data_IF_036632861953
#
_entry.id   IF_036632861953
#
_cell.length_a   1.000
_cell.length_b   1.000
_cell.length_c   1.000
_cell.angle_alpha   90.00
_cell.angle_beta   90.00
_cell.angle_gamma   90.00
#
_symmetry.space_group_name_H-M   'P 1'
#
loop_
_entity.id
_entity.type
_entity.pdbx_description
1 polymer ?
#
# COMPACT_ATOMS: atom_id res chain seq x y z
N UNK A 1 9.18 -20.84 0.83
CA UNK A 1 9.71 -20.92 1.63
C UNK A 1 10.25 -20.55 3.11
N UNK A 2 9.20 -19.75 3.85
CA UNK A 2 8.60 -19.16 5.33
C UNK A 2 8.70 -20.74 5.90
N UNK A 3 7.39 -21.47 5.25
CA UNK A 3 6.86 -22.91 5.67
C UNK A 3 8.13 -23.91 5.15
N UNK A 4 8.80 -23.58 4.39
CA UNK A 4 9.86 -24.40 4.52
C UNK A 4 11.25 -24.19 5.61
N UNK A 5 11.40 -23.26 5.88
CA UNK A 5 12.32 -22.75 7.06
C UNK A 5 11.82 -23.01 8.57
N UNK A 6 10.49 -22.52 8.48
CA UNK A 6 10.21 -22.59 9.91
C UNK A 6 8.57 -23.57 9.74
N UNK A 7 8.92 -24.39 11.17
CA UNK A 7 7.61 -25.33 11.25
C UNK A 7 6.09 -24.78 11.22
N UNK A 8 5.18 -25.35 10.80
CA UNK A 8 3.89 -24.81 10.57
C UNK A 8 3.54 -24.22 11.93
N UNK A 9 3.60 -24.58 13.49
CA UNK A 9 3.55 -24.36 14.70
C UNK A 9 4.53 -22.80 14.96
N UNK A 10 5.19 -22.33 14.19
CA UNK A 10 6.15 -21.57 14.15
C UNK A 10 5.51 -19.65 14.08
N UNK A 11 4.47 -19.74 13.67
CA UNK A 11 3.34 -19.02 13.22
C UNK A 11 2.17 -18.38 14.01
N UNK A 12 2.21 -17.20 14.09
CA UNK A 12 1.17 -16.49 14.73
C UNK A 12 0.19 -15.85 13.37
N UNK A 13 -1.12 -15.84 13.71
CA UNK A 13 -1.84 -15.50 12.18
C UNK A 13 -1.89 -14.04 13.00
N UNK A 14 -1.98 -13.31 12.17
CA UNK A 14 -2.29 -11.61 12.79
C UNK A 14 -3.15 -11.16 11.88
N UNK A 15 -4.00 -10.26 12.02
CA UNK A 15 -4.63 -9.48 11.25
C UNK A 15 -4.58 -7.83 10.63
N UNK A 16 -4.20 -7.76 9.70
CA UNK A 16 -3.54 -6.43 8.99
C UNK A 16 -4.04 -5.05 9.43
N UNK A 17 -3.23 -4.44 10.39
CA UNK A 17 -3.70 -3.37 10.85
C UNK A 17 -2.61 -2.17 10.05
N UNK A 18 -3.30 -1.44 9.06
CA UNK A 18 -2.53 -0.34 8.73
C UNK A 18 -2.66 0.64 8.10
N UNK A 19 -3.04 2.22 8.38
CA UNK A 19 -3.86 2.96 8.45
C UNK A 19 -2.81 4.05 7.87
N UNK A 20 -3.19 5.46 7.55
CA UNK A 20 -2.25 6.57 7.14
C UNK A 20 -2.97 7.87 8.53
N UNK A 21 -2.30 8.25 8.75
CA UNK A 21 -2.05 9.06 10.06
C UNK A 21 -1.54 10.86 8.82
N UNK A 22 -2.61 11.57 9.04
CA UNK A 22 -2.85 12.95 8.24
C UNK A 22 -3.88 13.47 8.86
N UNK A 23 -2.92 15.13 9.30
CA UNK A 23 -3.71 16.27 10.03
C UNK A 23 -4.23 15.78 11.62
N UNK A 24 -3.66 15.22 12.63
CA UNK A 24 -4.46 14.12 13.44
C UNK A 24 -5.31 13.52 13.63
N UNK A 25 -5.55 12.70 11.98
CA UNK A 25 -6.68 11.91 11.82
C UNK A 25 -6.26 10.67 11.42
N UNK A 26 -6.66 9.19 11.70
CA UNK A 26 -6.33 7.84 10.97
C UNK A 26 -7.37 7.78 10.15
N UNK A 27 -6.69 7.48 8.86
CA UNK A 27 -7.51 6.77 7.43
C UNK A 27 -7.25 5.46 7.27
N UNK A 28 -8.37 4.77 7.06
CA UNK A 28 -7.84 3.21 6.80
C UNK A 28 -7.12 3.36 6.19
N UNK A 29 -6.24 1.84 5.81
CA UNK A 29 -5.67 1.39 5.02
C UNK A 29 -5.84 0.03 4.17
N UNK A 30 -6.39 -0.14 3.05
CA UNK A 30 -6.61 0.56 1.57
C UNK A 30 -7.55 1.67 2.50
N UNK A 31 -7.52 3.07 1.61
CA UNK A 31 -8.27 3.88 1.70
C UNK A 31 -9.78 3.64 1.33
N UNK A 32 -10.75 3.34 2.35
CA UNK A 32 -12.15 3.14 2.22
C UNK A 32 -12.50 5.39 2.26
N UNK A 33 -13.35 5.25 0.54
CA UNK A 33 -14.30 6.33 0.65
C UNK A 33 -14.76 6.75 1.46
N UNK A 34 -15.98 5.80 2.68
CA UNK A 34 -16.78 6.34 3.88
C UNK A 34 -15.39 7.10 4.51
N UNK A 35 -14.37 6.13 4.87
CA UNK A 35 -13.55 6.90 6.44
C UNK A 35 -12.46 7.86 5.67
N UNK A 36 -12.52 7.82 4.40
CA UNK A 36 -11.55 9.64 4.31
C UNK A 36 -12.71 10.73 3.84
N UNK A 37 -13.65 10.33 3.22
CA UNK A 37 -14.83 11.68 3.18
C UNK A 37 -14.72 12.32 4.48
N UNK A 38 -15.31 11.41 5.47
CA UNK A 38 -15.46 11.58 7.11
C UNK A 38 -14.45 12.23 7.69
N UNK A 39 -13.45 11.57 7.73
CA UNK A 39 -12.34 12.11 8.20
C UNK A 39 -11.12 12.90 7.61
N UNK A 40 -11.81 13.45 6.07
CA UNK A 40 -11.67 14.68 5.46
C UNK A 40 -12.19 15.81 5.75
N UNK A 41 -13.42 15.79 6.47
CA UNK A 41 -14.47 16.58 6.30
C UNK A 41 -14.90 17.25 4.74
N UNK A 42 -16.38 17.44 4.90
CA UNK A 42 -17.18 17.46 3.89
C UNK A 42 -16.43 18.57 2.74
N UNK A 43 -15.55 19.85 3.19
CA UNK A 43 -14.97 20.50 2.13
C UNK A 43 -14.17 20.18 1.40
N UNK A 44 -13.45 19.56 2.10
CA UNK A 44 -11.76 18.72 1.32
C UNK A 44 -12.41 17.53 0.82
N UNK A 45 -13.31 16.71 0.72
CA UNK A 45 -14.04 16.06 0.38
C UNK A 45 -14.57 16.38 -1.38
N UNK A 46 -15.21 17.36 -1.01
CA UNK A 46 -15.87 18.48 -2.35
C UNK A 46 -14.83 18.56 -3.17
N UNK A 47 -13.70 18.83 -2.69
CA UNK A 47 -12.25 20.01 -3.34
C UNK A 47 -11.45 18.23 -4.44
N UNK A 48 -11.88 17.05 -3.23
CA UNK A 48 -11.22 16.02 -3.76
C UNK A 48 -11.85 15.62 -5.31
N UNK A 49 -13.32 15.84 -5.11
CA UNK A 49 -14.39 15.19 -6.35
C UNK A 49 -14.21 16.43 -7.26
N UNK A 50 -13.83 17.48 -7.35
CA UNK A 50 -13.80 18.25 -8.39
C UNK A 50 -12.29 18.35 -9.01
N UNK A 51 -11.39 18.09 -8.05
CA UNK A 51 -10.16 18.00 -8.91
C UNK A 51 -10.27 16.46 -9.38
N UNK A 52 -10.89 15.40 -9.15
CA UNK A 52 -11.54 14.11 -9.60
C UNK A 52 -12.08 14.17 -11.31
N UNK A 53 -12.95 15.33 -10.97
CA UNK A 53 -13.73 15.66 -12.51
C UNK A 53 -12.77 16.32 -13.22
N UNK A 54 -12.46 17.38 -12.51
CA UNK A 54 -11.11 18.54 -13.40
C UNK A 54 -10.16 17.70 -14.24
N UNK A 55 -9.75 16.38 -13.64
CA UNK A 55 -8.22 15.30 -14.43
C UNK A 55 -9.35 14.53 -15.40
N UNK A 56 -10.60 14.10 -14.97
CA UNK A 56 -11.22 13.66 -15.92
C UNK A 56 -11.89 14.06 -17.37
N UNK A 57 -11.63 15.64 -17.43
CA UNK A 57 -11.79 16.60 -18.73
C UNK A 57 -10.39 17.17 -19.11
N UNK A 58 -9.67 17.60 -18.04
CA UNK A 58 -8.21 17.67 -18.72
C UNK A 58 -7.22 16.00 -18.16
N UNK A 59 -6.61 15.21 -18.47
CA UNK A 59 -5.83 14.64 -17.84
C UNK A 59 -4.39 15.18 -18.20
N UNK A 60 -3.38 14.73 -17.29
CA UNK A 60 -1.94 15.08 -17.61
C UNK A 60 -1.44 13.97 -19.01
N UNK A 61 -0.96 15.22 -19.73
CA UNK A 61 -0.57 14.89 -20.93
C UNK A 61 0.08 13.26 -21.05
N UNK A 62 0.98 13.17 -20.16
CA UNK A 62 2.09 12.38 -20.06
C UNK A 62 1.71 11.38 -18.54
N UNK A 63 1.27 9.97 -18.77
CA UNK A 63 1.62 9.49 -17.57
C UNK A 63 2.39 8.52 -17.42
N UNK A 64 3.62 8.69 -17.93
CA UNK A 64 4.82 7.80 -17.54
C UNK A 64 5.63 7.40 -16.43
N UNK A 65 5.18 8.31 -15.46
CA UNK A 65 5.55 8.65 -14.01
C UNK A 65 4.30 8.38 -12.89
N UNK A 66 4.55 8.26 -11.94
CA UNK A 66 4.06 7.93 -10.68
C UNK A 66 3.29 9.15 -10.32
N UNK A 67 3.52 10.29 -10.40
CA UNK A 67 2.77 11.41 -10.05
C UNK A 67 1.77 11.72 -11.15
N UNK A 68 1.76 11.43 -12.24
CA UNK A 68 0.83 12.05 -13.28
C UNK A 68 -0.25 10.75 -12.97
N UNK A 69 0.40 9.70 -13.07
CA UNK A 69 -0.34 8.10 -13.56
C UNK A 69 -1.50 7.96 -12.36
N UNK A 70 -1.01 8.55 -10.60
CA UNK A 70 -1.90 8.79 -9.68
C UNK A 70 -3.02 9.60 -10.24
N UNK A 71 -2.37 11.11 -10.15
CA UNK A 71 -3.24 12.12 -10.41
C UNK A 71 -4.21 11.97 -11.68
N UNK A 72 -3.92 11.07 -12.81
CA UNK A 72 -5.18 10.72 -13.72
C UNK A 72 -6.20 9.68 -13.17
N UNK A 73 -5.97 9.47 -12.51
CA UNK A 73 -6.85 8.46 -11.61
C UNK A 73 -7.77 8.66 -10.11
N UNK A 74 -7.36 9.36 -9.94
CA UNK A 74 -7.52 9.73 -7.97
C UNK A 74 -7.95 11.57 -8.16
N UNK A 75 -7.57 12.13 -8.86
CA UNK A 75 -7.39 13.57 -9.14
C UNK A 75 -6.18 14.17 -8.32
N UNK A 76 -5.50 15.55 -8.61
CA UNK A 76 -4.53 16.16 -7.90
C UNK A 76 -4.50 16.78 -6.48
N UNK A 77 -6.04 16.52 -6.25
CA UNK A 77 -5.71 17.22 -4.30
C UNK A 77 -5.75 15.54 -3.78
N UNK A 78 -6.56 14.43 -4.06
CA UNK A 78 -6.02 13.39 -3.31
C UNK A 78 -4.74 13.07 -3.70
N UNK A 79 -4.34 12.65 -4.76
CA UNK A 79 -3.16 12.29 -4.81
C UNK A 79 -1.66 13.04 -3.95
N UNK A 80 -1.93 14.82 -3.71
CA UNK A 80 -1.34 15.49 -2.74
C UNK A 80 -1.99 14.92 -1.64
N UNK A 81 -2.32 14.38 -1.16
CA UNK A 81 -3.18 14.26 1.03
C UNK A 81 -2.27 13.08 0.41
N UNK A 82 -2.24 11.66 0.08
CA UNK A 82 -2.17 10.86 0.61
C UNK A 82 -1.03 9.47 -0.43
N UNK A 83 -0.59 10.29 -1.51
CA UNK A 83 0.38 9.86 -2.27
C UNK A 83 1.53 10.47 -2.30
N UNK A 84 1.69 11.63 -2.58
CA UNK A 84 3.69 12.41 -2.77
C UNK A 84 4.16 12.22 -1.50
N UNK A 85 3.79 12.60 -0.59
CA UNK A 85 4.36 12.87 0.80
C UNK A 85 4.71 11.87 1.15
N UNK A 86 3.83 10.66 1.08
CA UNK A 86 3.87 9.18 1.87
C UNK A 86 5.15 8.88 1.06
N UNK A 87 5.34 8.93 -0.45
CA UNK A 87 5.71 8.22 -1.72
C UNK A 87 7.28 8.82 -1.80
N UNK A 88 7.59 10.32 -1.53
CA UNK A 88 8.82 10.71 -1.46
C UNK A 88 9.31 10.58 -0.30
N UNK A 89 8.91 10.68 0.76
CA UNK A 89 9.03 10.04 2.12
C UNK A 89 10.14 8.53 2.03
N UNK A 90 9.32 7.70 1.83
CA UNK A 90 9.89 6.05 1.63
C UNK A 90 10.82 6.04 0.68
N UNK A 91 11.00 7.15 -0.53
CA UNK A 91 12.06 6.67 -1.93
C UNK A 91 13.24 7.04 -1.71
N UNK A 92 12.92 8.44 -1.01
CA UNK A 92 14.16 9.39 -0.96
C UNK A 92 14.23 10.49 -2.16
N UNK A 93 12.84 9.73 -3.13
CA UNK A 93 13.11 10.76 -4.50
C UNK A 93 11.90 11.08 -5.01
N UNK A 94 12.27 12.23 -5.91
CA UNK A 94 10.49 13.01 -6.19
C UNK A 94 9.63 11.71 -6.85
N UNK A 95 8.24 12.26 -6.41
CA UNK A 95 7.43 11.20 -7.03
C UNK A 95 7.25 11.14 -8.87
N UNK A 96 8.01 12.32 -9.66
CA UNK A 96 8.14 12.41 -11.05
C UNK A 96 8.99 11.40 -11.61
N UNK A 97 9.94 11.11 -10.79
CA UNK A 97 11.51 10.64 -11.08
C UNK A 97 10.89 8.78 -10.70
N UNK A 98 10.03 8.17 -10.06
CA UNK A 98 8.90 7.14 -9.93
C UNK A 98 8.24 6.64 -11.41
N UNK A 99 8.87 5.81 -12.23
CA UNK A 99 8.01 5.07 -12.74
C UNK A 99 6.44 4.58 -12.70
N UNK A 100 5.63 4.84 -14.06
CA UNK A 100 4.26 4.49 -13.77
C UNK A 100 3.94 2.71 -13.82
N UNK A 101 4.76 1.97 -14.13
CA UNK A 101 5.16 0.89 -13.59
C UNK A 101 4.70 0.36 -12.52
N UNK A 102 5.54 0.76 -11.37
CA UNK A 102 5.39 0.51 -10.26
C UNK A 102 4.04 1.13 -9.47
N UNK A 103 3.33 1.99 -9.92
CA UNK A 103 2.37 2.34 -9.53
C UNK A 103 1.13 1.41 -9.88
N UNK A 104 0.88 1.02 -10.50
CA UNK A 104 0.51 -0.08 -11.40
C UNK A 104 0.29 -1.04 -10.96
N UNK A 105 1.45 -1.48 -10.40
CA UNK A 105 1.57 -2.92 -9.49
C UNK A 105 1.23 -2.99 -8.06
N UNK A 106 1.21 -1.94 -7.91
CA UNK A 106 0.69 -1.36 -6.27
C UNK A 106 -0.89 -1.15 -5.72
N UNK A 107 -0.99 -0.17 -7.05
CA UNK A 107 -2.63 0.27 -6.50
C UNK A 107 -3.65 -0.54 -7.84
N UNK A 108 -3.19 -1.64 -8.04
CA UNK A 108 -4.26 -2.87 -9.19
C UNK A 108 -5.40 -2.48 -8.43
N UNK A 109 -6.52 -2.23 -9.17
CA UNK A 109 -8.07 -1.84 -8.77
C UNK A 109 -8.82 -1.06 -8.05
N UNK A 110 -7.88 0.08 -7.47
CA UNK A 110 -8.58 0.64 -6.93
C UNK A 110 -9.31 1.86 -8.16
N UNK A 111 -10.51 2.26 -7.97
CA UNK A 111 -11.62 3.26 -8.67
C UNK A 111 -12.08 3.70 -7.73
N UNK A 112 -11.42 5.18 -7.89
CA UNK A 112 -12.26 5.99 -6.79
C UNK A 112 -13.96 6.53 -7.19
N UNK A 113 -14.24 6.22 -8.65
CA UNK A 113 -15.38 6.14 -9.25
C UNK A 113 -16.40 5.02 -8.67
N UNK A 114 -15.71 4.09 -8.24
CA UNK A 114 -16.56 2.65 -7.80
C UNK A 114 -16.28 2.89 -6.41
N UNK A 115 -15.96 3.08 -5.85
CA UNK A 115 -15.54 3.22 -3.94
C UNK A 115 -16.29 4.55 -3.93
N UNK A 116 -17.06 5.91 -4.64
CA UNK A 116 -17.91 6.92 -4.18
C UNK A 116 -19.12 5.79 -4.51
N UNK A 117 -19.00 5.40 -5.44
CA UNK A 117 -20.12 4.87 -5.90
C UNK A 117 -20.85 3.50 -5.02
N UNK A 118 -20.18 3.19 -4.49
CA UNK A 118 -20.58 2.00 -3.62
C UNK A 118 -20.94 2.55 -2.80
N UNK A 119 -19.97 3.70 -1.91
CA UNK A 119 -20.39 3.95 -0.51
C UNK A 119 -21.75 5.05 -0.49
N UNK A 120 -22.48 5.29 -2.24
CA UNK A 120 -23.38 6.00 -2.09
C UNK A 120 -24.97 4.83 -2.65
N UNK A 121 -24.83 3.66 -3.05
CA UNK A 121 -25.63 2.56 -2.61
C UNK A 121 -25.15 2.24 -1.29
N UNK A 122 -26.29 2.24 -0.32
CA UNK A 122 -26.44 1.16 0.34
C UNK A 122 -26.98 -0.11 0.10
N UNK A 123 -26.28 -0.65 -0.61
CA UNK A 123 -26.52 -2.43 -1.35
C UNK A 123 -24.94 -3.30 -0.46
N UNK A 124 -25.01 -4.11 0.11
CA UNK A 124 -24.04 -4.92 0.96
C UNK A 124 -23.86 -5.97 0.02
N UNK A 125 -23.32 -5.57 -1.46
CA UNK A 125 -22.45 -6.60 -1.87
C UNK A 125 -20.79 -6.11 -2.14
N UNK A 126 -20.09 -6.07 -1.07
CA UNK A 126 -18.55 -5.56 -0.53
C UNK A 126 -17.77 -6.79 -1.71
N UNK A 127 -17.68 -6.15 -2.96
CA UNK A 127 -16.51 -6.55 -3.49
C UNK A 127 -15.58 -6.56 -2.93
N UNK A 128 -14.50 -7.51 -2.00
CA UNK A 128 -13.38 -7.37 -1.59
C UNK A 128 -12.69 -7.58 -2.99
N UNK A 129 -11.82 -6.19 -2.48
CA UNK A 129 -10.81 -5.48 -3.19
C UNK A 129 -9.36 -6.97 -3.03
N UNK A 130 -9.61 -7.76 -3.68
CA UNK A 130 -8.63 -9.19 -3.32
C UNK A 130 -6.65 -8.82 -3.36
N UNK A 131 -6.66 -7.65 -3.41
CA UNK A 131 -5.83 -7.34 -3.72
C UNK A 131 -4.67 -7.56 -2.03
N UNK A 132 -5.30 -6.87 -1.13
CA UNK A 132 -4.82 -6.46 -0.06
C UNK A 132 -4.93 -7.95 1.07
N UNK A 133 -4.01 -8.92 1.45
CA UNK A 133 -3.92 -9.21 2.33
C UNK A 133 -4.35 -8.83 3.67
N UNK A 134 -5.74 -9.49 4.35
CA UNK A 134 -6.01 -9.14 5.95
C UNK A 134 -5.91 -9.73 6.69
N UNK A 135 -5.03 -10.70 6.69
CA UNK A 135 -3.92 -11.46 7.51
C UNK A 135 -2.66 -12.17 7.04
N UNK A 136 -2.15 -12.01 7.99
CA UNK A 136 -0.50 -12.70 7.53
C UNK A 136 0.21 -13.55 9.18
N UNK A 137 0.75 -14.45 8.43
CA UNK A 137 1.78 -15.39 9.11
C UNK A 137 2.81 -14.98 9.68
N UNK A 138 2.71 -14.12 10.88
CA UNK A 138 4.20 -13.60 12.12
C UNK A 138 4.55 -14.79 12.95
N UNK A 139 6.08 -14.76 12.21
CA UNK A 139 7.02 -15.90 13.11
C UNK A 139 6.41 -15.59 14.81
N UNK A 140 6.65 -16.18 15.43
CA UNK A 140 6.05 -16.09 17.10
C UNK A 140 7.44 -15.03 17.73
N UNK A 141 8.58 -15.53 17.04
CA UNK A 141 9.76 -15.00 17.90
C UNK A 141 10.44 -13.31 16.87
N UNK A 142 9.44 -13.12 15.93
CA UNK A 142 9.78 -12.52 14.96
C UNK A 142 10.46 -12.25 13.63
N UNK A 143 10.59 -11.42 12.53
CA UNK A 143 11.27 -11.35 11.39
C UNK A 143 12.45 -12.42 11.72
N UNK A 144 13.17 -11.91 12.25
CA UNK A 144 14.66 -12.57 12.38
C UNK A 144 14.89 -13.97 12.96
N UNK A 145 13.51 -14.77 13.59
CA UNK A 145 13.27 -16.23 13.89
C UNK A 145 13.75 -16.97 12.17
N UNK A 146 13.33 -16.48 11.11
CA UNK A 146 13.43 -17.45 10.00
C UNK A 146 15.41 -17.30 9.64
N UNK A 147 15.60 -16.61 9.23
CA UNK A 147 17.09 -15.84 9.12
C UNK A 147 17.90 -16.97 10.22
N UNK A 148 17.50 -16.96 11.95
CA UNK A 148 18.07 -17.77 12.94
C UNK A 148 18.32 -19.30 12.31
N UNK A 149 16.77 -19.84 11.74
CA UNK A 149 16.92 -20.86 11.39
C UNK A 149 17.21 -21.58 10.35
N UNK A 150 17.43 -20.75 9.40
CA UNK A 150 17.95 -20.65 8.17
C UNK A 150 19.12 -20.86 8.68
N UNK A 151 20.05 -20.25 8.94
CA UNK A 151 21.33 -20.57 9.54
C UNK A 151 21.97 -21.72 10.25
N UNK A 152 20.92 -22.50 10.68
CA UNK A 152 20.97 -23.90 12.01
C UNK A 152 20.92 -24.83 10.94
N UNK A 153 19.92 -24.45 9.56
CA UNK A 153 20.10 -25.85 8.64
C UNK A 153 20.97 -25.77 7.94
N UNK A 154 21.61 -24.70 7.53
CA UNK A 154 22.73 -24.56 6.76
C UNK A 154 24.27 -25.24 7.42
N UNK A 155 24.38 -24.69 8.76
CA UNK A 155 25.33 -25.61 9.21
C UNK A 155 25.28 -27.09 9.34
N UNK A 156 24.22 -27.45 9.40
CA UNK A 156 23.72 -28.69 9.91
C UNK A 156 23.75 -29.36 8.68
N UNK A 157 24.10 -28.75 7.84
CA UNK A 157 24.18 -29.47 6.02
C UNK A 157 25.58 -29.21 5.62
N UNK A 158 26.39 -28.90 6.60
CA UNK A 158 28.11 -28.53 6.59
C UNK A 158 28.42 -27.41 5.84
N UNK A 159 27.30 -26.25 5.45
CA UNK A 159 27.28 -25.44 4.53
C UNK A 159 28.54 -24.09 5.64
N UNK A 160 29.51 -23.41 5.20
CA UNK A 160 29.91 -22.52 5.63
C UNK A 160 29.42 -21.42 5.48
N UNK A 161 29.01 -20.28 6.78
CA UNK A 161 28.51 -19.24 6.78
C UNK A 161 29.55 -18.04 7.39
N UNK A 162 29.94 -17.46 6.34
CA UNK A 162 30.89 -16.15 6.56
C UNK A 162 30.07 -15.06 7.06
N UNK A 163 30.69 -14.53 8.25
CA UNK A 163 29.61 -13.29 8.50
C UNK A 163 30.81 -12.39 8.78
N UNK A 164 30.41 -10.75 8.34
CA UNK A 164 30.65 -9.61 8.82
C UNK A 164 31.92 -9.72 7.16
N UNK A 165 31.47 -10.48 6.33
CA UNK A 165 31.94 -10.28 4.73
C UNK A 165 31.64 -8.96 3.94
N UNK A 166 32.08 -8.54 3.36
CA UNK A 166 31.14 -7.45 2.46
C UNK A 166 31.70 -7.84 0.53
N UNK A 167 30.69 -8.55 0.07
CA UNK A 167 31.03 -8.87 -1.35
C UNK A 167 31.34 -7.49 -2.02
N UNK A 168 32.80 -7.67 -2.62
CA UNK A 168 32.98 -6.58 -3.54
C UNK A 168 32.73 -6.87 -4.79
#
# INVERSE_FOLDING_TARGET
>A
VWDEILGKDDFLLRPRMSRIYYKKKFFDYPLKASNALFNLGIFEAIRCVLSYIYVKIKPPKNQDNFENWVAARFGWRLYNIFFKTYTEKVWGVDAKEIGADWAAQRIKNLSLFKAVLNSLKINKSGEIITTLIDEFKYPKLGPGMMWDEAYKKLLEKNHQILLKRKVI
#
